data_IF_024914894789
#
_entry.id   IF_024914894789
#
_cell.length_a   1.000
_cell.length_b   1.000
_cell.length_c   1.000
_cell.angle_alpha   90.00
_cell.angle_beta   90.00
_cell.angle_gamma   90.00
#
_symmetry.space_group_name_H-M   'P 1'
#
loop_
_entity.id
_entity.type
_entity.pdbx_description
1 polymer ?
#
# COMPACT_ATOMS: atom_id res chain seq x y z
N UNK A 1 10.18 -15.50 6.05
CA UNK A 1 10.49 -13.74 5.39
C UNK A 1 9.59 -13.75 4.10
N UNK A 2 9.85 -14.76 2.88
CA UNK A 2 9.37 -15.11 2.16
C UNK A 2 7.93 -14.84 1.99
N UNK A 3 7.62 -15.26 2.63
CA UNK A 3 5.60 -15.51 3.12
C UNK A 3 5.10 -14.29 3.06
N UNK A 4 5.81 -13.40 4.48
CA UNK A 4 5.79 -12.35 4.65
C UNK A 4 5.41 -10.81 3.54
N UNK A 5 6.54 -10.77 2.94
CA UNK A 5 6.81 -10.48 1.29
C UNK A 5 5.58 -10.55 0.65
N UNK A 6 5.42 -11.75 0.44
CA UNK A 6 4.24 -11.98 -0.82
C UNK A 6 2.89 -12.20 -0.21
N UNK A 7 2.96 -11.81 0.91
CA UNK A 7 1.23 -11.50 1.61
C UNK A 7 0.86 -9.96 1.23
N UNK A 8 1.97 -9.09 1.74
CA UNK A 8 2.17 -7.43 1.66
C UNK A 8 2.63 -7.34 0.50
N UNK A 9 3.07 -8.04 -0.69
CA UNK A 9 2.63 -7.11 -2.26
C UNK A 9 1.58 -7.71 -3.01
N UNK A 10 0.86 -8.44 -1.98
CA UNK A 10 -0.36 -9.11 -2.57
C UNK A 10 -1.56 -8.03 -2.41
N UNK A 11 -1.73 -7.50 -1.16
CA UNK A 11 -2.76 -6.98 -0.68
C UNK A 11 -2.42 -5.13 -1.53
N UNK A 12 -3.89 -4.95 -1.66
CA UNK A 12 -3.93 -3.53 -2.38
C UNK A 12 -3.45 -2.52 -1.83
N UNK A 13 -2.89 -1.24 -2.49
CA UNK A 13 -1.77 -0.51 -1.64
C UNK A 13 -1.38 0.62 -2.03
N UNK A 14 -2.96 1.32 -3.28
CA UNK A 14 -2.54 2.24 -4.19
C UNK A 14 -2.48 3.44 -3.23
N UNK A 15 -1.67 4.36 -3.55
CA UNK A 15 -1.99 6.02 -2.87
C UNK A 15 -2.91 6.06 -2.23
N UNK A 16 -3.30 6.80 -1.23
CA UNK A 16 -4.10 6.83 -0.59
C UNK A 16 -5.80 5.83 -0.38
N UNK A 17 -5.28 4.86 -0.59
CA UNK A 17 -6.06 3.65 -0.14
C UNK A 17 -5.24 2.30 0.70
N UNK A 18 -4.39 2.73 1.46
CA UNK A 18 -3.85 1.77 2.23
C UNK A 18 -4.13 0.85 3.24
N UNK A 19 -5.38 0.66 3.47
CA UNK A 19 -5.65 0.49 5.07
C UNK A 19 -5.69 -0.57 5.29
N UNK A 20 -5.64 -1.49 3.97
CA UNK A 20 -5.63 -3.38 4.68
C UNK A 20 -4.22 -3.80 4.83
N UNK A 21 -3.29 -2.91 4.23
CA UNK A 21 -1.70 -2.64 4.55
C UNK A 21 -1.26 -2.64 5.72
N UNK A 22 -2.01 -1.23 6.14
CA UNK A 22 -1.92 -0.64 7.50
C UNK A 22 -2.02 -1.69 8.68
N UNK A 23 -3.86 -2.66 8.35
CA UNK A 23 -3.54 -3.34 9.40
C UNK A 23 -2.77 -4.63 9.62
N UNK A 24 -2.46 -5.20 8.42
CA UNK A 24 -1.44 -6.55 8.61
C UNK A 24 -0.35 -5.32 8.84
N UNK A 25 0.78 -4.55 8.55
CA UNK A 25 1.78 -3.91 9.09
C UNK A 25 1.99 -3.95 10.51
N UNK A 26 0.87 -3.11 11.12
CA UNK A 26 0.92 -2.54 12.27
C UNK A 26 0.55 -4.25 13.31
N UNK A 27 0.05 -5.70 12.80
CA UNK A 27 -0.38 -6.69 13.53
C UNK A 27 1.62 -7.24 13.55
N UNK A 28 2.36 -6.98 12.29
CA UNK A 28 3.57 -7.69 12.38
C UNK A 28 4.56 -6.90 13.28
N UNK A 29 4.32 -5.30 12.94
CA UNK A 29 5.10 -4.61 14.07
C UNK A 29 5.09 -5.16 15.53
N UNK A 30 3.36 -5.10 16.38
CA UNK A 30 3.40 -5.79 17.62
C UNK A 30 4.27 -6.79 17.97
N UNK A 31 4.99 -7.77 17.13
CA UNK A 31 5.37 -8.67 17.85
C UNK A 31 6.55 -8.83 18.11
N UNK A 32 7.24 -7.27 17.51
CA UNK A 32 8.82 -6.91 18.17
C UNK A 32 8.74 -5.80 18.41
N UNK A 33 8.27 -4.59 18.23
CA UNK A 33 8.62 -3.31 18.76
C UNK A 33 7.68 -3.15 19.61
N UNK A 34 8.27 -2.16 20.88
CA UNK A 34 7.62 -1.60 21.88
C UNK A 34 6.21 -1.24 22.37
N UNK A 35 6.22 -0.20 20.98
CA UNK A 35 5.38 0.72 20.96
C UNK A 35 4.95 0.52 19.55
N UNK A 36 3.58 0.55 18.76
CA UNK A 36 2.87 0.68 18.02
C UNK A 36 2.08 1.52 17.74
N UNK A 37 2.14 2.81 16.94
CA UNK A 37 0.80 3.74 16.53
C UNK A 37 0.51 3.68 15.41
N UNK A 38 -0.90 4.09 15.14
CA UNK A 38 -1.48 4.66 13.85
C UNK A 38 -1.27 6.53 13.55
N UNK A 39 -0.99 7.20 12.75
CA UNK A 39 -1.06 8.81 12.82
C UNK A 39 -2.56 9.05 11.84
N UNK A 40 -3.03 10.02 11.67
CA UNK A 40 -4.10 10.73 10.86
C UNK A 40 -3.81 9.83 9.31
N UNK A 41 -3.03 10.01 8.90
CA UNK A 41 -2.61 9.63 7.97
C UNK A 41 -2.68 8.18 7.35
N UNK A 42 -2.72 7.61 8.09
CA UNK A 42 -2.16 5.69 8.39
C UNK A 42 -0.86 5.27 8.50
N UNK A 43 0.02 6.43 8.55
CA UNK A 43 1.31 5.94 8.76
C UNK A 43 1.44 4.76 9.87
N UNK A 44 2.14 4.33 9.71
CA UNK A 44 2.64 2.75 11.57
C UNK A 44 4.29 3.38 11.62
N UNK A 45 4.01 3.80 12.84
CA UNK A 45 4.88 4.45 13.55
C UNK A 45 5.03 2.98 14.64
N UNK A 46 6.55 2.17 14.29
CA UNK A 46 6.61 1.32 15.46
C UNK A 46 8.13 1.60 15.94
N UNK A 47 8.06 1.68 17.02
CA UNK A 47 9.16 2.34 18.42
C UNK A 47 9.53 0.59 18.72
N UNK A 48 11.09 0.76 18.57
CA UNK A 48 11.56 -0.02 19.60
C UNK A 48 12.95 0.30 20.56
N UNK A 49 12.34 0.56 21.99
CA UNK A 49 13.33 1.18 22.76
C UNK A 49 14.84 0.97 23.21
N UNK A 50 15.90 1.61 22.79
CA UNK A 50 17.28 1.41 22.71
C UNK A 50 17.55 1.87 24.14
N UNK A 51 18.92 1.89 24.35
CA UNK A 51 19.75 2.44 26.04
C UNK A 51 20.75 3.22 25.36
N UNK A 52 20.31 4.12 24.44
CA UNK A 52 21.65 5.12 23.58
C UNK A 52 20.42 6.60 23.64
N UNK A 53 21.79 7.93 23.79
CA UNK A 53 21.24 8.99 23.99
C UNK A 53 20.48 9.38 22.42
N UNK A 54 20.66 8.45 21.38
CA UNK A 54 20.45 9.32 20.11
C UNK A 54 19.41 8.04 19.76
N UNK A 55 18.23 8.72 18.89
CA UNK A 55 17.07 8.02 18.04
C UNK A 55 17.47 7.78 16.63
N UNK A 56 17.23 6.68 15.82
CA UNK A 56 17.26 6.05 14.63
C UNK A 56 16.04 5.94 14.12
N UNK A 57 15.83 7.04 13.14
CA UNK A 57 14.37 6.61 12.26
C UNK A 57 14.68 5.57 10.52
N UNK A 58 14.07 5.00 10.53
CA UNK A 58 13.87 4.17 9.36
C UNK A 58 12.55 3.79 9.02
N UNK A 59 12.55 4.64 7.81
CA UNK A 59 11.36 4.83 6.84
C UNK A 59 11.19 4.52 5.68
N UNK A 60 9.78 4.07 5.44
CA UNK A 60 9.56 3.28 3.96
C UNK A 60 8.31 3.79 3.86
N UNK A 61 8.11 4.07 2.48
CA UNK A 61 6.51 4.04 2.22
C UNK A 61 5.74 2.87 1.98
N UNK A 62 4.39 2.93 2.04
CA UNK A 62 3.26 1.79 2.15
C UNK A 62 2.78 1.63 0.53
N UNK A 63 2.90 2.67 0.17
CA UNK A 63 1.81 2.72 -1.15
C UNK A 63 2.90 2.62 -2.41
N UNK A 64 1.49 2.05 -3.31
CA UNK A 64 2.18 1.45 -4.85
C UNK A 64 1.30 2.80 -5.72
N UNK A 65 2.37 2.82 -7.10
CA UNK A 65 1.74 3.01 -8.08
C UNK A 65 0.10 2.39 -8.21
N UNK A 66 -0.58 2.95 -8.97
CA UNK A 66 -2.13 2.57 -9.59
C UNK A 66 -2.47 3.23 -10.40
N UNK A 67 -3.85 2.59 -10.44
CA UNK A 67 -5.10 3.43 -11.22
C UNK A 67 -6.37 3.59 -10.70
N UNK A 68 -6.72 4.89 -10.66
CA UNK A 68 -8.07 5.24 -10.22
C UNK A 68 -9.18 5.39 -11.30
N UNK A 69 -10.41 4.81 -10.87
CA UNK A 69 -11.58 5.13 -12.54
C UNK A 69 -12.26 6.10 -12.48
N UNK A 70 -12.12 7.19 -13.43
CA UNK A 70 -12.76 8.55 -13.32
C UNK A 70 -13.96 8.63 -13.52
N UNK A 71 -14.41 7.55 -14.79
CA UNK A 71 -15.49 7.52 -15.53
C UNK A 71 -15.80 5.79 -16.14
N UNK A 72 -17.44 5.55 -16.15
CA UNK A 72 -17.60 4.30 -16.88
C UNK A 72 -18.52 4.87 -17.83
N UNK A 73 -17.96 4.15 -19.26
CA UNK A 73 -18.73 4.37 -20.40
C UNK A 73 -20.64 3.91 -20.27
N UNK A 74 -21.17 3.90 -21.19
CA UNK A 74 -22.88 2.97 -21.57
C UNK A 74 -22.24 2.02 -21.55
N UNK A 75 -20.97 1.41 -22.52
CA UNK A 75 -20.58 -0.02 -22.80
C UNK A 75 -20.07 -0.77 -21.58
N UNK A 76 -19.84 -0.02 -20.56
CA UNK A 76 -18.91 -0.73 -19.12
C UNK A 76 -17.11 -0.21 -19.18
N UNK A 77 -17.03 0.18 -20.20
CA UNK A 77 -15.06 0.50 -20.32
C UNK A 77 -14.94 1.52 -19.34
N UNK A 78 -14.00 1.07 -18.43
CA UNK A 78 -13.51 2.35 -17.46
C UNK A 78 -12.49 2.89 -18.25
N UNK A 79 -12.97 4.55 -17.52
CA UNK A 79 -11.83 5.19 -18.10
C UNK A 79 -10.42 5.65 -16.83
N UNK A 80 -9.59 5.05 -16.26
CA UNK A 80 -8.22 5.53 -15.06
C UNK A 80 -7.81 6.59 -15.37
N UNK A 81 -7.19 7.12 -14.45
CA UNK A 81 -6.24 8.13 -13.84
C UNK A 81 -4.98 7.60 -13.64
N UNK A 82 -3.90 7.69 -13.74
CA UNK A 82 -2.91 7.76 -13.07
C UNK A 82 -3.00 7.77 -11.25
N UNK A 83 -2.67 7.22 -10.29
CA UNK A 83 -2.22 7.32 -9.52
C UNK A 83 -0.64 7.30 -9.35
N UNK A 84 0.14 7.79 -8.80
CA UNK A 84 1.85 7.91 -9.39
C UNK A 84 2.22 8.03 -10.44
N UNK A 85 3.73 7.45 -10.78
CA UNK A 85 3.81 7.78 -12.17
C UNK A 85 4.10 6.50 -13.32
N UNK A 86 3.21 6.39 -14.05
CA UNK A 86 3.01 5.12 -14.89
C UNK A 86 3.81 5.62 -16.20
N UNK A 87 5.04 4.84 -16.79
CA UNK A 87 5.13 4.69 -18.26
C UNK A 87 3.90 3.96 -18.92
N UNK A 88 3.37 4.89 -19.75
CA UNK A 88 2.11 4.55 -20.89
C UNK A 88 2.47 3.67 -21.44
N UNK A 89 3.61 2.97 -22.22
CA UNK A 89 4.05 2.21 -22.64
C UNK A 89 3.98 0.33 -22.20
N UNK A 90 4.12 0.01 -20.77
CA UNK A 90 3.44 -0.90 -20.25
C UNK A 90 2.51 -1.36 -19.50
N UNK A 91 1.99 -0.19 -19.78
CA UNK A 91 0.08 -0.85 -19.27
C UNK A 91 -1.13 -1.27 -20.10
N UNK A 92 -0.34 -0.77 -21.57
CA UNK A 92 -1.71 -2.22 -22.72
C UNK A 92 -1.48 -3.89 -22.27
N UNK A 93 -2.72 -4.36 -22.58
CA UNK A 93 -2.77 -5.64 -21.75
C UNK A 93 -2.10 -6.50 -21.07
N UNK A 94 -2.34 -5.54 -19.54
CA UNK A 94 -1.88 -5.93 -18.39
C UNK A 94 -2.64 -6.12 -17.66
N UNK A 95 -3.15 -7.21 -16.78
CA UNK A 95 -4.87 -7.49 -15.75
C UNK A 95 -4.18 -6.72 -14.64
N UNK A 96 -5.46 -5.84 -14.59
CA UNK A 96 -5.44 -5.14 -13.42
C UNK A 96 -6.60 -5.79 -12.61
N UNK A 97 -6.35 -5.49 -11.22
CA UNK A 97 -7.56 -5.87 -9.97
C UNK A 97 -7.73 -4.78 -9.46
N UNK A 98 -9.15 -4.68 -9.02
CA UNK A 98 -9.69 -3.32 -7.99
C UNK A 98 -10.09 -3.92 -7.05
N UNK A 99 -9.80 -2.95 -5.60
CA UNK A 99 -10.12 -3.24 -4.70
C UNK A 99 -10.97 -4.23 -4.15
N UNK A 100 -12.36 -4.76 -5.01
CA UNK A 100 -13.33 -5.64 -4.69
C UNK A 100 -13.54 -6.17 -5.82
N UNK A 101 -12.71 -6.58 -6.63
CA UNK A 101 -13.10 -6.99 -7.88
C UNK A 101 -11.80 -7.21 -9.05
N UNK A 102 -12.16 -8.57 -9.66
CA UNK A 102 -11.20 -8.64 -11.00
C UNK A 102 -11.27 -7.59 -12.06
N UNK A 103 -10.90 -6.87 -12.57
CA UNK A 103 -11.27 -5.92 -13.65
C UNK A 103 -10.30 -6.30 -15.00
N UNK A 104 -10.83 -6.80 -16.05
CA UNK A 104 -9.97 -6.55 -16.90
C UNK A 104 -9.00 -5.62 -17.30
#
# INVERSE_FOLDING_TARGET
MRELLARLADLYGASGREQDLVSEIREEFKQTADEVSIDKFGNVIASKRGSGDLSVMLAAHMDEIGLAVEKVDRDGFAFPSNVGGWNPQILPSNPLRGNKCWGI
#
